data_IF_710126602595
#
_entry.id   IF_710126602595
#
_cell.length_a   1.000
_cell.length_b   1.000
_cell.length_c   1.000
_cell.angle_alpha   90.00
_cell.angle_beta   90.00
_cell.angle_gamma   90.00
#
_symmetry.space_group_name_H-M   'P 1'
#
loop_
_entity.id
_entity.type
_entity.pdbx_description
1 polymer ?
#
# COMPACT_ATOMS: atom_id res chain seq x y z
N UNK A 1 2.42 -2.10 -25.65
CA UNK A 1 2.91 -2.28 -24.76
C UNK A 1 2.89 -0.88 -23.30
N UNK A 2 1.18 -0.94 -22.82
CA UNK A 2 1.30 -0.16 -21.66
C UNK A 2 0.74 -0.94 -20.48
N UNK A 3 0.89 -2.23 -20.76
CA UNK A 3 0.29 -3.31 -19.65
C UNK A 3 0.81 -3.06 -18.24
N UNK A 4 2.28 -2.77 -18.54
CA UNK A 4 3.18 -2.85 -17.02
C UNK A 4 3.49 -1.31 -16.53
N UNK A 5 2.67 -0.08 -16.90
CA UNK A 5 3.01 1.12 -16.38
C UNK A 5 2.02 0.98 -15.00
N UNK A 6 0.84 0.39 -14.84
CA UNK A 6 0.52 0.16 -13.65
C UNK A 6 1.08 -0.58 -12.34
N UNK A 7 2.38 -1.37 -12.63
CA UNK A 7 3.42 -1.79 -11.47
C UNK A 7 3.59 -1.30 -11.00
N UNK A 8 4.05 -1.38 -9.39
CA UNK A 8 4.65 -0.64 -8.34
C UNK A 8 5.89 -0.62 -8.88
N UNK A 9 7.05 0.43 -8.48
CA UNK A 9 8.56 0.21 -8.81
C UNK A 9 9.24 -0.16 -7.52
N UNK A 10 9.85 -1.28 -8.41
CA UNK A 10 10.86 -1.83 -7.38
C UNK A 10 12.23 -1.48 -7.41
N UNK A 11 12.32 -1.52 -6.12
CA UNK A 11 14.38 -1.39 -6.38
C UNK A 11 14.82 -2.68 -5.63
N UNK A 12 15.32 -3.37 -6.28
CA UNK A 12 15.79 -4.87 -6.10
C UNK A 12 14.82 -5.68 -5.83
N UNK A 13 14.46 -5.98 -5.02
CA UNK A 13 13.59 -6.83 -3.57
C UNK A 13 12.14 -5.62 -2.67
N UNK A 14 13.08 -4.39 -2.42
CA UNK A 14 12.25 -3.84 -1.47
C UNK A 14 10.99 -2.87 -2.79
N UNK A 15 10.08 -2.37 -2.25
CA UNK A 15 9.12 -1.28 -2.94
C UNK A 15 9.91 -0.08 -3.02
N UNK A 16 9.63 0.60 -4.11
CA UNK A 16 10.37 1.93 -4.14
C UNK A 16 10.16 3.13 -3.16
N UNK A 17 8.67 2.50 -2.26
CA UNK A 17 7.98 3.56 -1.32
C UNK A 17 9.32 3.67 0.18
N UNK A 18 9.33 1.69 0.34
CA UNK A 18 10.26 1.55 1.44
C UNK A 18 11.48 2.30 1.53
N UNK A 19 12.44 2.72 0.38
CA UNK A 19 13.30 3.61 0.26
C UNK A 19 12.78 5.06 0.95
N UNK A 20 12.43 5.67 1.38
CA UNK A 20 11.67 6.68 1.97
C UNK A 20 11.59 6.53 3.57
N UNK A 21 11.39 5.44 4.09
CA UNK A 21 11.52 5.35 5.62
C UNK A 21 13.03 4.92 5.83
N UNK A 22 13.58 3.99 5.39
CA UNK A 22 15.09 3.86 5.11
C UNK A 22 15.66 5.37 5.39
N UNK A 23 15.69 5.85 4.21
CA UNK A 23 16.34 7.13 3.75
C UNK A 23 16.71 7.76 5.10
N UNK A 24 15.26 7.93 6.08
CA UNK A 24 14.91 9.44 7.07
C UNK A 24 15.88 8.40 8.31
N UNK A 25 15.61 6.73 8.57
CA UNK A 25 16.51 6.63 9.88
C UNK A 25 18.07 6.90 9.47
N UNK A 26 18.33 7.02 7.82
CA UNK A 26 19.65 7.08 7.57
C UNK A 26 20.04 8.61 7.96
N UNK A 27 19.44 9.59 7.78
CA UNK A 27 19.40 10.98 7.52
C UNK A 27 19.36 11.30 8.88
N UNK A 28 18.60 10.86 9.89
CA UNK A 28 18.41 11.55 11.07
C UNK A 28 18.47 10.38 12.16
N UNK A 29 19.72 10.11 12.45
CA UNK A 29 20.03 8.74 13.18
C UNK A 29 19.75 9.40 14.57
N UNK A 30 18.35 8.94 14.95
CA UNK A 30 17.81 8.71 16.10
C UNK A 30 17.03 7.44 16.65
N UNK A 31 17.01 7.27 17.62
CA UNK A 31 16.29 5.63 18.27
C UNK A 31 14.77 6.13 17.71
N UNK A 32 14.11 7.08 17.53
CA UNK A 32 12.59 7.14 17.18
C UNK A 32 12.73 7.04 15.82
N UNK A 33 13.34 7.44 14.84
CA UNK A 33 13.68 7.64 13.44
C UNK A 33 13.80 6.31 12.91
N UNK A 34 14.79 5.19 13.86
CA UNK A 34 15.04 3.85 13.41
C UNK A 34 13.99 3.54 13.52
N UNK A 35 12.82 3.25 14.75
CA UNK A 35 11.82 2.53 15.01
C UNK A 35 11.01 3.01 13.72
N UNK A 36 10.94 3.76 13.33
CA UNK A 36 9.81 4.23 12.39
C UNK A 36 9.88 4.08 11.16
N UNK A 37 11.72 4.33 10.60
CA UNK A 37 12.22 3.54 9.54
C UNK A 37 11.44 1.68 8.95
N UNK A 38 11.99 1.32 10.81
CA UNK A 38 12.00 -0.33 10.58
C UNK A 38 10.33 -0.60 10.78
N UNK A 39 9.58 0.33 10.90
CA UNK A 39 8.34 -0.15 10.63
C UNK A 39 7.53 0.08 9.47
N UNK A 40 7.90 1.57 8.83
CA UNK A 40 7.62 1.67 8.06
C UNK A 40 8.13 0.70 6.83
N UNK A 41 9.53 0.46 6.84
CA UNK A 41 10.16 -0.36 6.05
C UNK A 41 9.01 -1.83 5.63
N UNK A 42 8.91 -2.59 6.90
CA UNK A 42 8.15 -3.84 6.97
C UNK A 42 6.63 -3.51 6.82
N UNK A 43 6.08 -2.53 6.71
CA UNK A 43 5.04 -1.80 6.12
C UNK A 43 4.48 -1.85 4.75
N UNK A 44 5.67 -1.39 4.58
CA UNK A 44 5.34 -1.49 3.12
C UNK A 44 5.68 -2.70 1.85
N UNK A 45 7.43 -3.07 2.77
CA UNK A 45 7.51 -4.82 2.42
C UNK A 45 6.05 -5.82 2.65
N UNK A 46 5.18 -5.92 3.49
CA UNK A 46 4.60 -6.61 3.35
C UNK A 46 3.09 -6.37 2.54
N UNK A 47 2.81 -5.04 2.45
CA UNK A 47 2.05 -4.95 1.38
C UNK A 47 2.88 -5.48 -0.38
N UNK A 48 3.79 -5.10 -0.46
CA UNK A 48 4.76 -5.69 -1.67
C UNK A 48 4.73 -7.32 -1.70
N UNK A 49 5.15 -7.70 -0.20
CA UNK A 49 4.92 -9.24 -0.54
C UNK A 49 3.01 -9.87 -1.13
N UNK A 50 2.23 -9.06 -0.49
CA UNK A 50 1.00 -9.26 -0.78
C UNK A 50 0.77 -8.91 -2.40
N UNK A 51 1.84 -8.41 -3.30
CA UNK A 51 1.23 -8.43 -4.49
C UNK A 51 0.52 -7.24 -4.52
N UNK A 52 0.14 -6.04 -3.36
CA UNK A 52 -0.74 -5.19 -3.71
C UNK A 52 -0.45 -3.76 -3.85
N UNK A 53 -0.83 -3.19 -4.87
CA UNK A 53 -0.11 -1.75 -4.71
C UNK A 53 -0.94 -0.89 -3.77
N UNK A 54 -0.62 0.48 -3.51
CA UNK A 54 -0.77 1.00 -2.35
C UNK A 54 -2.40 1.41 -2.02
N UNK A 55 -3.00 1.91 -3.61
CA UNK A 55 -4.49 2.10 -3.12
C UNK A 55 -4.99 0.83 -3.03
N UNK A 56 -4.86 -0.50 -3.84
CA UNK A 56 -5.32 -1.66 -3.65
C UNK A 56 -5.06 -1.73 -1.69
N UNK A 57 -4.21 -1.85 -1.18
CA UNK A 57 -3.73 -2.20 0.05
C UNK A 57 -4.98 -1.05 1.20
N UNK A 58 -5.15 0.10 0.70
CA UNK A 58 -5.71 0.95 1.71
C UNK A 58 -7.08 0.70 1.55
N UNK A 59 -7.81 -0.26 0.09
CA UNK A 59 -8.86 -0.79 -0.40
C UNK A 59 -9.75 -1.94 0.84
N UNK A 60 -8.85 -2.87 0.55
CA UNK A 60 -8.20 -3.74 1.30
C UNK A 60 -8.91 -3.60 2.86
N UNK A 61 -7.73 -2.61 3.44
CA UNK A 61 -7.62 -2.23 5.25
C UNK A 61 -9.28 -1.63 5.50
N UNK A 62 -9.76 -0.75 4.40
CA UNK A 62 -10.55 0.08 4.53
C UNK A 62 -11.63 -1.05 4.39
N UNK A 63 -11.98 -2.34 3.38
CA UNK A 63 -12.65 -3.14 3.53
C UNK A 63 -12.88 -4.38 4.87
N UNK A 64 -11.16 -4.34 5.24
CA UNK A 64 -11.35 -4.93 6.62
C UNK A 64 -12.15 -4.32 7.98
N UNK A 65 -11.64 -3.40 8.09
CA UNK A 65 -12.22 -2.31 9.11
C UNK A 65 -13.90 -2.03 9.18
N UNK A 66 -14.33 -2.30 7.57
CA UNK A 66 -15.54 -1.66 7.55
C UNK A 66 -16.83 -3.09 8.07
N UNK A 67 -15.69 -4.09 7.91
CA UNK A 67 -16.34 -6.01 8.00
C UNK A 67 -17.08 -6.37 6.82
N UNK A 68 -17.46 -7.47 7.45
CA UNK A 68 -18.30 -8.67 6.31
C UNK A 68 -19.29 -8.13 5.80
N UNK A 69 -20.49 -6.98 6.42
CA UNK A 69 -21.59 -7.12 6.50
C UNK A 69 -21.59 -5.79 5.81
N UNK A 70 -22.28 -5.35 4.79
CA UNK A 70 -22.12 -4.41 3.73
C UNK A 70 -23.59 -4.12 2.99
N UNK A 71 -23.76 -2.62 3.18
CA UNK A 71 -25.09 -2.36 2.30
C UNK A 71 -24.95 -2.46 1.18
N UNK A 72 -25.33 -3.47 0.84
CA UNK A 72 -25.69 -3.45 -1.01
C UNK A 72 -25.70 -2.37 -1.82
N UNK A 73 -25.35 -1.35 -2.43
CA UNK A 73 -25.41 -0.51 -3.84
C UNK A 73 -26.65 -0.84 -4.50
N UNK A 74 -27.86 0.57 -3.85
CA UNK A 74 -29.45 -0.07 -4.71
C UNK A 74 -29.02 -0.03 -6.11
N UNK A 75 -30.16 -1.25 -6.83
CA UNK A 75 -29.92 -1.01 -8.22
C UNK A 75 -29.74 0.32 -9.05
N UNK A 76 -31.04 1.50 -8.25
CA UNK A 76 -31.10 2.45 -9.48
C UNK A 76 -30.03 3.22 -9.52
N UNK A 77 -28.60 3.14 -8.44
CA UNK A 77 -27.38 3.85 -7.92
C UNK A 77 -26.73 2.70 -8.63
N UNK A 78 -26.53 1.95 -10.11
CA UNK A 78 -26.03 1.04 -10.12
C UNK A 78 -25.25 1.55 -11.50
N UNK A 79 -24.02 2.38 -11.80
CA UNK A 79 -23.78 2.65 -13.34
C UNK A 79 -23.88 1.36 -13.72
N UNK A 80 -24.75 1.45 -15.08
CA UNK A 80 -24.54 0.58 -16.45
C UNK A 80 -23.53 0.96 -16.85
N UNK A 81 -22.29 0.09 -17.55
CA UNK A 81 -21.28 0.23 -18.09
C UNK A 81 -22.14 -0.54 -19.42
N UNK A 82 -22.54 0.10 -20.44
CA UNK A 82 -22.69 -1.20 -22.02
C UNK A 82 -21.87 -0.99 -22.32
#
# INVERSE_FOLDING_TARGET
>A
MWRGTGLPVRFLILDARSCLPILLAVLHWSWTTLIIGVVGTVFFGTISFLGLTLPAALRTGRRWLIGRRRTARPTWNRRRYS
#
